data_IF_780424431850
#
_entry.id   IF_780424431850
#
_cell.length_a   1.000
_cell.length_b   1.000
_cell.length_c   1.000
_cell.angle_alpha   90.00
_cell.angle_beta   90.00
_cell.angle_gamma   90.00
#
_symmetry.space_group_name_H-M   'P 1'
#
loop_
_entity.id
_entity.type
_entity.pdbx_description
1 polymer ?
#
# COMPACT_ATOMS: atom_id res chain seq x y z
N UNK A 1 11.70 -12.27 33.27
CA UNK A 1 11.78 -10.81 33.18
C UNK A 1 12.71 -9.90 33.60
N UNK A 2 13.58 -9.60 32.47
CA UNK A 2 15.01 -8.73 33.35
C UNK A 2 14.88 -7.50 32.36
N UNK A 3 14.77 -6.69 32.95
CA UNK A 3 14.66 -5.04 32.38
C UNK A 3 16.33 -4.75 32.31
N UNK A 4 16.65 -4.77 31.47
CA UNK A 4 17.82 -3.58 31.30
C UNK A 4 17.81 -2.17 31.01
N UNK A 5 17.42 -1.59 32.21
CA UNK A 5 17.54 0.39 32.08
C UNK A 5 18.89 0.68 31.56
N UNK A 6 18.55 1.70 30.50
CA UNK A 6 18.99 2.85 30.96
C UNK A 6 20.72 2.99 29.46
N UNK A 7 20.63 3.32 28.60
CA UNK A 7 21.35 4.96 28.50
C UNK A 7 21.02 6.11 27.36
N UNK A 8 20.67 7.17 27.95
CA UNK A 8 20.15 7.95 26.23
C UNK A 8 21.87 8.73 25.89
N UNK A 9 21.52 9.96 24.91
CA UNK A 9 22.46 10.94 24.09
C UNK A 9 22.91 9.81 22.82
N UNK A 10 22.44 10.38 21.69
CA UNK A 10 22.89 11.57 21.09
C UNK A 10 22.76 12.00 19.62
N UNK A 11 22.23 13.53 19.61
CA UNK A 11 21.14 13.89 18.56
C UNK A 11 22.41 13.83 16.75
N UNK A 12 22.05 13.52 15.95
CA UNK A 12 23.22 13.84 14.73
C UNK A 12 22.00 13.89 13.58
N UNK A 13 21.93 15.46 13.07
CA UNK A 13 21.86 15.73 11.81
C UNK A 13 20.82 15.33 10.77
N UNK A 14 19.71 16.52 10.61
CA UNK A 14 19.36 17.09 9.34
C UNK A 14 20.30 17.33 8.02
N UNK A 15 19.77 16.59 7.23
CA UNK A 15 20.27 16.68 6.06
C UNK A 15 18.99 16.15 4.92
N UNK A 16 18.32 18.00 4.36
CA UNK A 16 17.87 18.03 3.67
C UNK A 16 19.00 17.68 2.00
N UNK A 17 18.94 16.83 1.19
CA UNK A 17 19.51 17.10 0.06
C UNK A 17 18.34 16.88 -1.28
N UNK A 18 17.86 18.38 -1.47
CA UNK A 18 17.56 18.66 -2.49
C UNK A 18 18.23 18.32 -4.03
N UNK A 19 17.81 17.54 -5.08
CA UNK A 19 18.79 17.62 -6.09
C UNK A 19 17.29 18.14 -7.08
N UNK A 20 17.45 19.03 -7.87
CA UNK A 20 16.33 19.28 -8.59
C UNK A 20 17.04 19.06 -10.32
N UNK A 21 16.63 17.77 -10.91
CA UNK A 21 16.64 18.00 -12.12
C UNK A 21 15.40 18.63 -12.61
N UNK A 22 15.83 19.57 -13.88
CA UNK A 22 14.57 20.13 -14.69
C UNK A 22 14.80 19.72 -16.40
N UNK A 23 14.24 18.65 -16.28
CA UNK A 23 14.38 18.24 -17.76
C UNK A 23 13.14 18.78 -18.66
N UNK A 24 13.32 19.48 -20.22
CA UNK A 24 13.23 20.23 -20.74
C UNK A 24 11.85 19.82 -20.99
N UNK A 25 10.45 20.78 -21.55
CA UNK A 25 9.97 20.89 -22.36
C UNK A 25 9.78 20.33 -24.04
N UNK A 26 8.77 19.61 -24.17
CA UNK A 26 8.54 19.22 -25.27
C UNK A 26 6.92 18.96 -25.67
N UNK A 27 6.47 20.50 -25.88
CA UNK A 27 5.30 20.60 -26.38
C UNK A 27 4.88 19.93 -27.91
N UNK A 28 4.33 19.18 -27.48
CA UNK A 28 3.47 18.19 -29.01
C UNK A 28 2.00 18.86 -28.71
N UNK A 29 1.41 20.14 -29.54
CA UNK A 29 0.04 20.29 -29.60
C UNK A 29 -0.24 20.26 -30.79
N UNK A 30 -1.35 19.30 -30.52
CA UNK A 30 -2.27 18.49 -32.39
C UNK A 30 -3.51 18.81 -31.79
N UNK A 31 -4.21 19.82 -32.47
CA UNK A 31 -5.82 19.97 -31.94
C UNK A 31 -6.41 19.02 -32.62
N UNK A 32 -7.14 17.96 -31.37
CA UNK A 32 -7.63 16.92 -32.32
C UNK A 32 -8.76 16.54 -30.86
N UNK A 33 -9.88 16.99 -31.18
CA UNK A 33 -11.21 16.86 -30.14
C UNK A 33 -11.39 15.69 -30.33
N UNK A 34 -11.32 15.22 -28.83
CA UNK A 34 -11.77 13.39 -28.83
C UNK A 34 -10.97 12.94 -27.23
N UNK A 35 -11.81 13.63 -26.19
CA UNK A 35 -10.99 13.00 -24.80
C UNK A 35 -10.24 11.47 -24.72
N UNK A 36 -9.12 12.07 -24.72
CA UNK A 36 -8.12 10.48 -24.08
C UNK A 36 -8.39 10.90 -22.92
N UNK A 37 -9.15 9.59 -22.46
CA UNK A 37 -9.24 9.13 -20.72
C UNK A 37 -8.08 8.84 -20.27
N UNK A 38 -7.28 9.92 -19.10
CA UNK A 38 -6.20 9.60 -19.11
C UNK A 38 -6.56 8.52 -18.08
N UNK A 39 -5.95 7.25 -18.29
CA UNK A 39 -6.17 6.51 -17.05
C UNK A 39 -4.78 6.79 -15.97
N UNK A 40 -5.57 7.42 -15.54
CA UNK A 40 -4.71 8.35 -14.14
C UNK A 40 -4.11 6.70 -13.47
N UNK A 41 -2.89 6.38 -13.04
CA UNK A 41 -2.81 4.74 -12.55
C UNK A 41 -2.76 5.42 -11.26
N UNK A 42 -3.52 5.31 -10.38
CA UNK A 42 -4.12 5.66 -8.88
C UNK A 42 -3.27 4.67 -8.38
N UNK A 43 -2.32 4.42 -8.22
CA UNK A 43 -1.04 3.78 -7.14
C UNK A 43 -1.97 3.71 -5.84
N UNK A 44 -2.87 2.62 -5.53
CA UNK A 44 -3.67 2.69 -4.47
C UNK A 44 -2.48 1.95 -3.41
N UNK A 45 -1.79 2.68 -2.89
CA UNK A 45 -0.55 2.51 -1.50
C UNK A 45 -1.78 1.41 -0.53
N UNK A 46 -0.94 0.10 0.29
CA UNK A 46 -1.84 -0.57 1.18
C UNK A 46 -1.75 0.13 2.66
N UNK A 47 -2.80 0.87 3.18
CA UNK A 47 -2.50 1.53 4.82
C UNK A 47 -1.59 0.35 5.75
N UNK A 48 -2.18 -0.62 5.86
CA UNK A 48 -1.24 -1.23 6.91
C UNK A 48 -0.34 -2.23 6.37
N UNK A 49 0.46 -1.67 5.53
CA UNK A 49 1.77 -2.38 5.37
C UNK A 49 1.46 -4.25 4.29
N UNK A 50 0.23 -4.48 4.35
CA UNK A 50 0.25 -5.98 3.67
C UNK A 50 -0.21 -5.87 2.02
N UNK A 51 0.09 -6.94 1.45
CA UNK A 51 -0.29 -6.94 -0.26
C UNK A 51 -1.61 -6.36 -0.17
N UNK A 52 -1.94 -5.74 -0.82
CA UNK A 52 -3.02 -5.76 -1.37
C UNK A 52 -3.62 -6.78 -2.36
N UNK A 53 -5.08 -7.19 -2.46
CA UNK A 53 -5.73 -8.04 -3.33
C UNK A 53 -6.87 -7.07 -4.16
N UNK A 54 -7.02 -6.76 -5.75
CA UNK A 54 -7.92 -6.77 -6.20
C UNK A 54 -9.45 -7.26 -6.46
N UNK A 55 -10.62 -7.17 -6.27
CA UNK A 55 -11.41 -7.75 -6.52
C UNK A 55 -12.21 -6.94 -7.63
N UNK A 56 -12.62 -7.41 -8.88
CA UNK A 56 -13.29 -7.01 -9.52
C UNK A 56 -11.88 -5.77 -10.31
N UNK A 57 -12.97 -5.00 -10.96
CA UNK A 57 -12.36 -3.99 -11.86
C UNK A 57 -12.28 -2.54 -10.81
N UNK A 58 -10.82 -3.25 -9.62
CA UNK A 58 -10.37 -2.43 -8.78
C UNK A 58 -11.93 -1.60 -7.71
N UNK A 59 -12.86 -2.27 -7.93
CA UNK A 59 -13.84 -1.61 -7.13
C UNK A 59 -13.70 -1.91 -5.43
N UNK A 60 -13.34 -3.14 -4.69
CA UNK A 60 -12.81 -3.10 -4.03
C UNK A 60 -11.03 -3.77 -3.65
N UNK A 61 -10.80 -3.36 -2.83
CA UNK A 61 -9.35 -4.05 -2.17
C UNK A 61 -9.80 -5.37 -0.69
N UNK A 62 -8.77 -5.92 -0.84
CA UNK A 62 -8.68 -6.71 0.42
C UNK A 62 -6.94 -6.39 0.87
N UNK A 63 -6.78 -6.51 1.78
CA UNK A 63 -5.18 -6.21 2.49
C UNK A 63 -4.83 -7.50 3.34
N UNK A 64 -3.72 -8.34 2.88
CA UNK A 64 -3.23 -9.51 3.62
C UNK A 64 -2.51 -8.83 5.08
N UNK A 65 -2.69 -8.85 6.08
CA UNK A 65 -1.13 -8.40 7.16
C UNK A 65 -1.21 -10.10 8.00
N UNK A 66 0.45 -10.24 7.68
CA UNK A 66 1.03 -11.10 8.45
C UNK A 66 1.55 -10.56 10.11
N UNK A 67 1.15 -11.28 10.81
CA UNK A 67 2.25 -11.64 12.09
C UNK A 67 2.50 -12.45 12.45
N UNK A 68 3.35 -12.69 12.43
CA UNK A 68 4.73 -13.58 12.89
C UNK A 68 4.41 -14.15 13.88
N UNK A 69 4.52 -13.14 14.76
CA UNK A 69 4.95 -13.28 16.36
C UNK A 69 3.32 -13.65 17.01
N UNK A 70 2.51 -13.06 16.74
CA UNK A 70 1.23 -13.69 17.32
C UNK A 70 0.89 -14.78 16.54
N UNK A 71 1.26 -15.19 15.50
CA UNK A 71 0.35 -16.24 14.76
C UNK A 71 -0.37 -16.13 14.04
N UNK A 72 -0.35 -14.93 13.76
CA UNK A 72 -1.93 -14.31 13.06
C UNK A 72 -1.74 -14.08 11.48
N UNK A 73 -3.13 -14.06 10.54
CA UNK A 73 -3.46 -13.44 9.39
C UNK A 73 -4.12 -12.10 9.28
N UNK A 74 -4.26 -11.18 9.22
CA UNK A 74 -5.56 -10.53 9.22
C UNK A 74 -6.39 -9.92 8.23
N UNK A 75 -7.22 -9.83 7.63
CA UNK A 75 -7.88 -9.49 6.26
C UNK A 75 -8.75 -7.74 6.62
N UNK A 76 -8.19 -6.95 5.31
CA UNK A 76 -8.81 -5.91 5.96
C UNK A 76 -9.42 -5.46 4.61
N UNK A 77 -11.08 -5.44 4.17
CA UNK A 77 -12.00 -5.31 3.29
C UNK A 77 -12.11 -3.46 3.34
N UNK A 78 -11.50 -3.23 2.24
CA UNK A 78 -12.17 -1.69 1.35
C UNK A 78 -12.49 -1.41 0.15
N UNK A 79 -12.75 0.05 -0.30
CA UNK A 79 -13.56 0.23 -1.06
C UNK A 79 -12.00 0.44 -1.87
N UNK A 80 -12.48 1.32 -3.14
CA UNK A 80 -12.03 0.57 -4.15
C UNK A 80 -10.68 1.87 -4.40
N UNK A 81 -10.71 3.01 -3.58
CA UNK A 81 -9.51 3.70 -3.19
C UNK A 81 -8.41 2.66 -2.11
N UNK A 82 -8.60 2.22 -1.09
CA UNK A 82 -8.19 1.70 0.02
C UNK A 82 -8.22 2.55 1.10
N UNK A 83 -9.52 3.42 1.22
CA UNK A 83 -9.13 4.78 2.46
C UNK A 83 -10.61 3.94 3.54
N UNK A 84 -11.67 3.65 2.87
CA UNK A 84 -12.63 3.29 3.98
C UNK A 84 -13.21 1.95 3.89
N UNK A 85 -13.39 1.20 4.86
CA UNK A 85 -13.62 -0.52 5.54
C UNK A 85 -14.99 -0.92 4.85
N UNK A 86 -15.05 -1.54 3.90
CA UNK A 86 -16.49 -2.09 4.07
C UNK A 86 -17.20 -3.49 4.44
N UNK A 87 -18.19 -3.45 4.81
CA UNK A 87 -18.78 -4.45 5.49
C UNK A 87 -19.35 -5.17 4.88
N UNK A 88 -19.21 -6.63 5.02
CA UNK A 88 -20.14 -7.36 4.16
C UNK A 88 -21.29 -8.26 5.07
N UNK A 89 -22.12 -9.22 4.64
CA UNK A 89 -22.89 -9.81 5.59
C UNK A 89 -22.19 -11.59 4.95
N UNK A 90 -21.44 -11.44 4.64
CA UNK A 90 -20.49 -13.07 4.72
C UNK A 90 -20.03 -13.09 6.22
N UNK A 91 -20.56 -14.35 6.64
CA UNK A 91 -19.68 -14.60 7.85
C UNK A 91 -18.28 -15.17 8.06
N UNK A 92 -17.55 -15.70 6.90
CA UNK A 92 -16.43 -16.19 6.60
C UNK A 92 -15.77 -15.80 4.96
N UNK A 93 -14.40 -15.88 5.14
CA UNK A 93 -14.07 -15.75 3.88
C UNK A 93 -12.74 -16.84 3.40
N UNK A 94 -13.27 -17.90 3.00
CA UNK A 94 -12.00 -18.86 2.44
C UNK A 94 -10.65 -18.46 1.92
N UNK A 95 -9.63 -18.76 2.27
CA UNK A 95 -8.62 -18.52 1.60
C UNK A 95 -7.79 -19.57 1.55
N UNK A 96 -7.09 -19.86 0.46
CA UNK A 96 -5.39 -20.86 0.57
C UNK A 96 -4.41 -20.14 0.23
N UNK A 97 -3.66 -20.39 1.32
CA UNK A 97 -2.44 -20.11 1.25
C UNK A 97 -1.22 -21.07 1.01
N UNK A 98 -0.33 -20.74 0.49
CA UNK A 98 0.90 -21.39 0.50
C UNK A 98 2.16 -20.74 1.30
N UNK A 99 2.45 -21.42 1.93
CA UNK A 99 4.27 -21.10 3.15
C UNK A 99 5.10 -21.59 1.85
N UNK A 100 5.87 -20.40 1.29
CA UNK A 100 7.06 -20.75 1.17
C UNK A 100 7.86 -21.57 1.86
N UNK A 101 8.40 -22.78 2.02
CA UNK A 101 9.02 -23.21 3.37
C UNK A 101 10.50 -22.40 2.79
N UNK A 102 11.26 -21.87 3.49
CA UNK A 102 12.56 -21.06 3.31
C UNK A 102 13.27 -22.70 3.98
N UNK A 103 14.17 -23.05 3.31
CA UNK A 103 14.87 -24.28 3.63
C UNK A 103 15.88 -23.63 4.33
#
# INVERSE_FOLDING_TARGET
MNIKLLTPFLALALSLSACKDKHADHDHAKPGDGKKASAHKHEHTPPHGGPPVVLGEEEYHLEFVRDAAAGKLQCYLMDGHMDKFVRIAAPAIEVTAMATQTA
#
